data_IF_558914095530
#
_entry.id   IF_558914095530
#
_cell.length_a   1.000
_cell.length_b   1.000
_cell.length_c   1.000
_cell.angle_alpha   90.00
_cell.angle_beta   90.00
_cell.angle_gamma   90.00
#
_symmetry.space_group_name_H-M   'P 1'
#
loop_
_entity.id
_entity.type
_entity.pdbx_description
1 polymer ?
#
# COMPACT_ATOMS: atom_id res chain seq x y z
N UNK A 1 12.43 26.20 10.00
CA UNK A 1 12.19 24.67 10.46
C UNK A 1 10.48 24.04 9.55
N UNK A 2 10.66 23.26 9.14
CA UNK A 2 9.40 23.19 8.38
C UNK A 2 8.71 21.52 9.05
N UNK A 3 7.39 22.25 9.47
CA UNK A 3 6.43 21.32 10.21
C UNK A 3 5.51 20.78 9.31
N UNK A 4 5.78 19.10 8.78
CA UNK A 4 5.25 18.18 8.15
C UNK A 4 3.59 18.21 8.39
N UNK A 5 3.17 19.13 8.91
CA UNK A 5 1.86 19.01 9.48
C UNK A 5 1.02 20.29 9.21
N UNK A 6 1.65 21.28 8.77
CA UNK A 6 1.01 22.73 8.95
C UNK A 6 1.29 22.96 6.92
N UNK A 7 0.24 23.68 6.52
CA UNK A 7 0.02 23.87 4.97
C UNK A 7 0.00 22.76 4.01
N UNK A 8 0.63 22.96 2.84
CA UNK A 8 0.36 21.82 1.74
C UNK A 8 1.58 21.27 1.60
N UNK A 9 1.83 19.63 1.90
CA UNK A 9 2.96 18.69 2.55
C UNK A 9 2.61 17.51 0.75
N UNK A 10 4.06 17.93 -0.25
CA UNK A 10 3.51 16.09 -0.63
C UNK A 10 4.75 15.23 -0.31
N UNK A 11 4.28 14.25 -0.21
CA UNK A 11 5.11 13.14 0.33
C UNK A 11 5.29 12.40 -0.87
N UNK A 12 6.64 12.11 -1.66
CA UNK A 12 6.51 10.98 -3.04
C UNK A 12 8.05 9.66 -2.71
N UNK A 13 7.29 8.71 -2.92
CA UNK A 13 7.99 7.89 -3.25
C UNK A 13 8.57 7.94 -4.93
N UNK A 14 9.42 7.74 -5.47
CA UNK A 14 10.15 7.81 -7.10
C UNK A 14 9.65 6.56 -7.46
N UNK A 15 10.36 5.08 -6.41
CA UNK A 15 10.12 4.11 -7.16
C UNK A 15 10.10 2.86 -5.92
N UNK A 16 8.91 2.93 -5.11
CA UNK A 16 8.77 1.52 -4.02
C UNK A 16 8.70 0.35 -5.05
N UNK A 17 9.37 -0.51 -4.18
CA UNK A 17 9.56 -1.39 -5.04
C UNK A 17 10.94 -1.59 -5.37
N UNK A 18 11.96 -0.87 -5.24
CA UNK A 18 13.08 -0.81 -5.89
C UNK A 18 14.28 -1.92 -6.24
N UNK A 19 13.95 -2.91 -5.84
CA UNK A 19 14.49 -4.00 -5.31
C UNK A 19 14.05 -5.16 -6.28
N UNK A 20 12.59 -4.88 -6.88
CA UNK A 20 11.84 -5.35 -7.73
C UNK A 20 12.02 -5.21 -9.05
N UNK A 21 12.43 -3.67 -9.34
CA UNK A 21 12.56 -2.84 -10.55
C UNK A 21 14.01 -3.18 -10.76
N UNK A 22 14.89 -3.45 -9.99
CA UNK A 22 16.57 -3.61 -10.22
C UNK A 22 16.37 -5.33 -10.99
N UNK A 23 15.82 -6.17 -10.15
CA UNK A 23 15.63 -8.10 -10.82
C UNK A 23 14.53 -8.53 -11.08
N UNK A 24 13.28 -7.42 -11.78
CA UNK A 24 12.46 -8.24 -12.21
C UNK A 24 12.19 -7.36 -13.49
N UNK A 25 12.21 -5.89 -13.23
CA UNK A 25 11.61 -4.51 -14.36
C UNK A 25 10.31 -4.66 -14.21
N UNK A 26 9.11 -5.06 -13.33
CA UNK A 26 8.41 -5.21 -12.63
C UNK A 26 7.63 -5.38 -11.36
N UNK A 27 6.16 -5.00 -10.91
CA UNK A 27 6.02 -5.44 -9.02
C UNK A 27 6.61 -3.77 -8.30
N UNK A 28 6.91 -2.55 -8.99
CA UNK A 28 7.56 -1.67 -8.63
C UNK A 28 5.75 -0.35 -8.77
N UNK A 29 5.87 0.45 -8.02
CA UNK A 29 5.52 1.94 -8.18
C UNK A 29 6.02 3.29 -7.78
N UNK A 30 5.24 3.76 -7.96
CA UNK A 30 5.25 5.38 -7.79
C UNK A 30 4.01 5.60 -6.29
N UNK A 31 4.76 6.30 -5.47
CA UNK A 31 3.93 6.78 -4.29
C UNK A 31 3.76 7.98 -4.50
N UNK A 32 2.57 8.64 -4.46
CA UNK A 32 2.61 10.16 -4.06
C UNK A 32 1.00 10.43 -3.14
N UNK A 33 1.61 11.12 -1.89
CA UNK A 33 0.49 11.85 -1.34
C UNK A 33 0.77 13.06 -0.93
N UNK A 34 -0.69 13.55 -0.78
CA UNK A 34 -0.62 15.39 -0.54
C UNK A 34 -1.58 15.60 0.41
N UNK A 35 -0.98 16.57 1.10
CA UNK A 35 -1.81 16.51 2.38
C UNK A 35 -1.74 18.34 2.63
N UNK A 36 -2.88 18.59 3.24
CA UNK A 36 -3.00 19.99 3.95
C UNK A 36 -3.75 20.14 5.45
N UNK A 37 -2.49 20.50 5.63
CA UNK A 37 -2.42 20.81 7.67
C UNK A 37 -2.70 18.97 8.03
N UNK A 38 -1.76 18.08 7.93
CA UNK A 38 -2.17 17.23 8.17
C UNK A 38 -3.03 16.23 7.69
N UNK A 39 -3.95 16.61 6.73
CA UNK A 39 -5.31 15.59 6.51
C UNK A 39 -4.73 15.63 4.77
N UNK A 40 -4.95 13.99 4.13
CA UNK A 40 -5.09 13.86 3.45
C UNK A 40 -6.03 14.13 2.40
N UNK A 41 -5.50 14.66 1.05
CA UNK A 41 -6.27 15.31 0.07
C UNK A 41 -6.28 14.30 -1.00
N UNK A 42 -5.20 14.06 -1.90
CA UNK A 42 -5.32 13.09 -2.58
C UNK A 42 -4.50 12.10 -3.13
N UNK A 43 -4.03 11.73 -3.87
CA UNK A 43 -3.28 10.50 -3.33
C UNK A 43 -2.93 9.16 -4.43
N UNK A 44 -1.94 8.80 -4.50
CA UNK A 44 -1.90 7.82 -6.37
C UNK A 44 -0.44 7.00 -5.60
N UNK A 45 -1.01 6.04 -6.59
CA UNK A 45 -0.26 4.63 -6.69
C UNK A 45 -0.28 4.10 -7.75
N UNK A 46 1.01 4.30 -8.59
CA UNK A 46 1.33 4.38 -9.97
C UNK A 46 1.86 2.75 -10.23
N UNK A 47 1.17 1.89 -10.44
CA UNK A 47 1.92 0.59 -11.04
C UNK A 47 2.42 0.64 -12.26
N UNK A 48 3.49 1.21 -12.64
CA UNK A 48 3.75 1.61 -14.13
C UNK A 48 4.31 0.59 -15.11
N UNK A 49 4.40 -0.32 -14.67
CA UNK A 49 4.81 -1.79 -15.37
C UNK A 49 3.26 -2.23 -16.10
N UNK A 50 2.21 -2.33 -15.73
CA UNK A 50 0.74 -2.92 -15.74
C UNK A 50 -0.34 -1.27 -16.54
N UNK A 51 0.60 0.04 -16.27
CA UNK A 51 -0.19 0.82 -16.80
C UNK A 51 -1.47 1.38 -15.83
N UNK A 52 -1.61 0.89 -14.33
CA UNK A 52 -2.50 1.08 -13.38
C UNK A 52 -2.65 2.02 -12.08
N UNK A 53 -3.04 3.00 -12.93
CA UNK A 53 -3.15 4.35 -11.84
C UNK A 53 -4.11 4.26 -10.78
N UNK A 54 -3.63 3.97 -9.25
CA UNK A 54 -4.44 3.77 -8.35
C UNK A 54 -4.52 5.70 -7.77
N UNK A 55 -5.96 6.13 -7.60
CA UNK A 55 -5.98 7.00 -6.89
C UNK A 55 -6.92 7.41 -6.48
N UNK A 56 -6.91 8.39 -5.13
CA UNK A 56 -7.93 8.43 -4.57
C UNK A 56 -8.11 10.26 -4.33
N UNK A 57 -9.32 10.84 -3.72
CA UNK A 57 -9.43 12.14 -3.98
C UNK A 57 -10.61 12.01 -2.61
N UNK A 58 -10.00 13.21 -1.80
CA UNK A 58 -11.01 13.21 -0.52
C UNK A 58 -12.46 14.00 -0.65
N UNK A 59 -13.77 13.02 -0.51
CA UNK A 59 -14.44 13.32 -0.41
C UNK A 59 -15.30 12.67 -1.82
N UNK A 60 -14.60 12.37 -2.91
CA UNK A 60 -15.01 11.95 -4.29
C UNK A 60 -15.10 10.35 -4.12
N UNK A 61 -13.95 9.45 -3.69
CA UNK A 61 -13.37 8.55 -3.73
C UNK A 61 -12.72 7.82 -3.99
N UNK A 62 -11.95 6.44 -4.25
CA UNK A 62 -10.83 5.76 -5.23
C UNK A 62 -11.46 5.06 -6.30
N UNK A 63 -10.04 5.37 -7.39
CA UNK A 63 -10.25 4.69 -8.63
C UNK A 63 -9.39 3.93 -8.89
N UNK A 64 -9.75 2.71 -10.00
CA UNK A 64 -8.62 2.48 -10.65
C UNK A 64 -8.50 2.46 -12.05
N UNK A 65 -7.62 3.37 -12.59
CA UNK A 65 -7.91 4.04 -14.04
C UNK A 65 -9.26 5.37 -13.59
N UNK A 66 -9.66 4.91 -14.50
CA UNK A 66 -11.12 5.64 -14.72
C UNK A 66 -12.31 4.65 -14.03
N UNK A 67 -11.94 3.40 -13.87
CA UNK A 67 -13.01 3.02 -12.24
C UNK A 67 -13.10 3.10 -10.99
N UNK A 68 -14.27 3.43 -11.21
CA UNK A 68 -14.58 3.70 -9.14
C UNK A 68 -14.43 2.32 -8.55
N UNK A 69 -13.35 2.68 -7.31
CA UNK A 69 -13.36 1.17 -6.21
C UNK A 69 -14.38 1.21 -5.65
N UNK A 70 -15.35 0.43 -5.18
CA UNK A 70 -15.65 -0.38 -4.35
C UNK A 70 -15.27 -0.98 -2.66
N UNK A 71 -15.41 -0.76 -1.67
CA UNK A 71 -14.87 -1.28 -0.45
C UNK A 71 -14.91 -2.83 -0.18
N UNK A 72 -13.60 -3.54 -0.60
CA UNK A 72 -13.82 -4.92 0.04
C UNK A 72 -14.73 -5.25 0.99
N UNK A 73 -15.00 -6.47 0.75
CA UNK A 73 -16.30 -6.99 2.36
C UNK A 73 -14.76 -7.36 2.71
N UNK A 74 -15.13 -7.28 4.16
CA UNK A 74 -14.89 -7.84 5.67
C UNK A 74 -14.79 -8.93 5.73
N UNK A 75 -13.59 -9.44 5.66
CA UNK A 75 -13.37 -11.58 5.52
C UNK A 75 -12.64 -11.47 7.34
N UNK A 76 -12.40 -12.58 7.47
CA UNK A 76 -11.93 -13.34 8.84
C UNK A 76 -10.73 -13.59 8.34
N UNK A 77 -9.35 -13.76 9.36
CA UNK A 77 -7.73 -13.89 8.93
C UNK A 77 -7.86 -15.04 8.29
N UNK A 78 -8.62 -15.80 8.73
CA UNK A 78 -8.76 -17.04 8.12
C UNK A 78 -9.03 -17.43 6.81
N UNK A 79 -9.62 -16.35 6.35
CA UNK A 79 -9.88 -16.69 4.86
C UNK A 79 -9.32 -15.63 4.12
N UNK A 80 -7.89 -15.15 4.72
CA UNK A 80 -7.39 -13.85 4.13
C UNK A 80 -5.89 -14.24 3.69
N UNK A 81 -5.30 -13.96 2.62
CA UNK A 81 -4.28 -13.75 1.96
C UNK A 81 -3.84 -12.57 2.77
N UNK A 82 -2.68 -12.96 3.45
CA UNK A 82 -1.64 -11.83 4.14
C UNK A 82 -0.40 -11.56 3.25
N UNK A 83 0.41 -10.63 3.33
CA UNK A 83 1.29 -9.96 3.33
C UNK A 83 2.47 -9.38 3.96
N UNK A 84 3.59 -10.15 4.28
CA UNK A 84 4.42 -9.55 5.01
C UNK A 84 5.88 -9.53 4.68
N UNK A 85 7.00 -9.27 5.37
CA UNK A 85 8.37 -9.58 5.15
C UNK A 85 9.05 -10.67 6.63
N UNK A 86 8.77 -11.78 6.13
CA UNK A 86 9.16 -12.72 7.27
C UNK A 86 10.80 -12.75 7.80
N UNK A 87 11.34 -12.05 6.86
CA UNK A 87 12.95 -11.88 7.45
C UNK A 87 13.45 -10.84 8.30
N UNK A 88 12.24 -10.25 9.04
CA UNK A 88 12.22 -9.42 9.97
C UNK A 88 11.58 -9.79 10.71
N UNK A 89 10.73 -10.71 11.22
CA UNK A 89 10.11 -11.11 12.18
C UNK A 89 10.50 -12.02 13.14
N UNK A 90 10.27 -12.59 14.00
CA UNK A 90 10.50 -13.43 14.99
C UNK A 90 9.88 -14.95 14.22
N UNK A 91 10.80 -15.85 14.44
CA UNK A 91 9.79 -17.22 13.99
C UNK A 91 8.87 -17.77 13.98
N UNK A 92 8.62 -17.68 16.10
CA UNK A 92 7.28 -17.89 16.65
C UNK A 92 5.99 -16.71 16.04
N UNK A 93 6.36 -15.44 15.33
CA UNK A 93 5.30 -14.79 14.83
C UNK A 93 5.03 -14.75 13.47
N UNK A 94 5.60 -15.38 12.33
CA UNK A 94 5.35 -15.85 11.38
C UNK A 94 4.78 -17.11 11.42
N UNK A 95 5.22 -18.57 12.07
CA UNK A 95 4.76 -19.38 12.06
C UNK A 95 2.93 -19.39 12.73
N UNK A 96 3.06 -18.52 13.59
CA UNK A 96 1.53 -17.61 14.04
C UNK A 96 0.71 -17.10 12.98
N UNK A 97 1.17 -16.05 12.45
CA UNK A 97 0.64 -15.81 11.17
C UNK A 97 0.87 -16.53 10.06
N UNK A 98 0.84 -17.12 9.60
CA UNK A 98 0.98 -18.94 8.43
C UNK A 98 -0.27 -19.81 9.23
N UNK A 99 -0.63 -20.11 10.39
CA UNK A 99 -1.27 -21.00 10.81
C UNK A 99 -2.50 -20.23 10.75
N UNK A 100 -2.81 -19.16 11.20
CA UNK A 100 -4.15 -18.47 11.40
C UNK A 100 -4.67 -17.85 10.28
N UNK A 101 -3.75 -17.17 8.83
CA UNK A 101 -4.41 -16.74 8.02
C UNK A 101 -4.72 -17.80 6.75
N UNK A 102 -5.50 -17.62 5.58
CA UNK A 102 -5.27 -18.75 4.66
C UNK A 102 -4.27 -18.85 4.02
N UNK A 103 -3.89 -17.78 3.53
CA UNK A 103 -2.42 -18.27 2.73
C UNK A 103 -1.31 -17.10 2.92
N UNK A 104 -0.01 -17.20 2.61
CA UNK A 104 0.57 -15.93 2.37
C UNK A 104 0.93 -15.56 1.29
N UNK A 105 1.08 -14.53 0.65
CA UNK A 105 1.44 -13.81 -0.11
C UNK A 105 2.70 -12.66 -0.42
N UNK A 106 3.56 -12.36 -0.94
CA UNK A 106 4.19 -11.12 -1.02
C UNK A 106 4.72 -10.56 -2.26
N UNK A 107 4.59 -9.23 -2.54
CA UNK A 107 4.96 -8.82 -3.81
C UNK A 107 6.05 -7.96 -3.90
N UNK A 108 6.44 -7.48 -2.94
CA UNK A 108 7.63 -6.70 -1.89
C UNK A 108 7.88 -5.24 -2.55
N UNK A 109 6.71 -4.79 -2.66
CA UNK A 109 6.16 -3.55 -2.74
C UNK A 109 5.14 -2.60 -1.96
N UNK A 110 5.61 -1.35 -1.16
CA UNK A 110 4.49 -1.39 0.22
C UNK A 110 3.30 -0.79 -0.55
N UNK A 111 3.40 0.26 -1.44
CA UNK A 111 2.41 0.16 -2.63
C UNK A 111 1.52 -0.62 -3.13
N UNK A 112 2.28 -1.58 -3.81
CA UNK A 112 0.95 -2.95 -4.36
C UNK A 112 0.58 -3.71 -3.81
N UNK A 113 1.50 -4.07 -2.15
CA UNK A 113 0.98 -4.98 -1.26
C UNK A 113 0.21 -4.10 -0.78
N UNK A 114 -0.29 -2.69 -0.78
CA UNK A 114 -1.43 -2.04 0.05
C UNK A 114 -2.63 -2.35 -1.03
N UNK A 115 -2.24 -2.30 -2.36
CA UNK A 115 -3.21 -2.02 -3.21
C UNK A 115 -3.81 -3.38 -3.33
N UNK A 116 -3.69 -4.93 -2.84
CA UNK A 116 -4.02 -5.86 -2.90
C UNK A 116 -4.68 -6.13 -1.83
N UNK A 117 -4.15 -5.33 -0.64
CA UNK A 117 -5.47 -4.98 0.52
C UNK A 117 -6.52 -4.26 -0.05
N UNK A 118 -6.54 -3.10 -0.42
CA UNK A 118 -8.10 -1.90 -0.87
C UNK A 118 -8.89 -2.57 -1.65
N UNK A 119 -7.82 -3.57 -2.69
CA UNK A 119 -8.71 -4.14 -3.83
C UNK A 119 -9.47 -5.42 -2.88
N UNK A 120 -9.39 -5.53 -1.92
CA UNK A 120 -9.95 -7.09 -0.65
C UNK A 120 -9.20 -8.12 -1.76
N UNK A 121 -8.06 -8.60 -2.34
CA UNK A 121 -7.27 -9.31 -2.86
C UNK A 121 -6.32 -10.49 -1.87
N UNK A 122 -5.96 -9.40 -0.78
CA UNK A 122 -5.37 -9.54 0.82
C UNK A 122 -6.41 -9.48 1.53
N UNK A 123 -6.14 -9.63 2.88
CA UNK A 123 -6.68 -9.17 3.74
C UNK A 123 -6.05 -8.26 4.59
N UNK A 124 -4.55 -8.47 4.47
CA UNK A 124 -4.02 -7.73 5.36
C UNK A 124 -2.30 -7.31 5.01
N UNK A 125 -1.63 -5.86 4.60
CA UNK A 125 0.03 -5.83 4.61
C UNK A 125 0.53 -5.46 5.85
N UNK A 126 1.67 -6.19 6.05
CA UNK A 126 2.53 -5.20 7.47
C UNK A 126 3.68 -5.28 6.78
N UNK A 127 4.22 -3.91 7.30
CA UNK A 127 5.73 -3.55 7.21
C UNK A 127 5.89 -3.28 8.07
N UNK A 128 6.98 -3.18 8.88
CA UNK A 128 7.23 -2.83 10.23
C UNK A 128 8.49 -2.13 10.10
N UNK A 129 8.50 -1.44 9.49
CA UNK A 129 9.84 0.01 9.48
C UNK A 129 9.28 0.33 8.02
N UNK A 130 8.49 0.98 7.90
CA UNK A 130 7.90 1.81 6.45
C UNK A 130 8.59 3.18 6.70
N UNK A 131 9.10 3.64 6.10
CA UNK A 131 9.10 5.51 5.28
C UNK A 131 7.84 5.84 5.14
N UNK A 132 7.70 7.42 5.79
CA UNK A 132 6.64 8.13 5.46
C UNK A 132 6.08 8.04 3.53
N UNK A 133 7.42 7.70 2.96
CA UNK A 133 6.70 7.61 1.52
C UNK A 133 6.05 6.80 1.19
N UNK A 134 6.49 5.66 1.70
CA UNK A 134 6.47 4.13 1.53
C UNK A 134 4.93 4.17 1.68
N UNK A 135 4.33 4.97 2.55
CA UNK A 135 2.62 4.68 3.06
C UNK A 135 1.98 6.05 2.91
N UNK A 136 2.48 7.10 2.24
CA UNK A 136 1.72 8.17 2.54
C UNK A 136 0.32 8.17 1.82
N UNK A 137 0.16 7.30 0.52
CA UNK A 137 -0.79 7.74 -0.36
C UNK A 137 -1.96 6.65 0.33
N UNK A 138 -1.56 5.82 1.26
CA UNK A 138 -1.94 4.58 1.26
C UNK A 138 -3.47 5.55 2.89
N UNK A 139 -2.97 6.00 3.41
CA UNK A 139 -4.07 6.73 4.26
C UNK A 139 -5.05 7.46 3.66
N UNK A 140 -5.29 7.66 2.63
CA UNK A 140 -6.51 7.95 1.55
C UNK A 140 -7.62 7.22 1.61
N UNK A 141 -6.92 5.81 0.52
CA UNK A 141 -7.46 4.69 0.33
C UNK A 141 -8.28 3.74 1.31
N UNK A 142 -7.78 4.37 3.10
CA UNK A 142 -8.61 3.16 3.79
C UNK A 142 -9.72 3.57 4.39
#
# INVERSE_FOLDING_TARGET
DITPYEGHLWIMDPIDGTSNLVKQQEDYCIIIGYFIDGEPKLSYIYDYPHQRLYRAIAGIGAYENNQLMTMPKKIGLREAIISFKPQVLKEETVQSLFQSAFDFRSIGSCGLDSIRVIKGQFGAHINTNPKPWDISAQFLFV
#
